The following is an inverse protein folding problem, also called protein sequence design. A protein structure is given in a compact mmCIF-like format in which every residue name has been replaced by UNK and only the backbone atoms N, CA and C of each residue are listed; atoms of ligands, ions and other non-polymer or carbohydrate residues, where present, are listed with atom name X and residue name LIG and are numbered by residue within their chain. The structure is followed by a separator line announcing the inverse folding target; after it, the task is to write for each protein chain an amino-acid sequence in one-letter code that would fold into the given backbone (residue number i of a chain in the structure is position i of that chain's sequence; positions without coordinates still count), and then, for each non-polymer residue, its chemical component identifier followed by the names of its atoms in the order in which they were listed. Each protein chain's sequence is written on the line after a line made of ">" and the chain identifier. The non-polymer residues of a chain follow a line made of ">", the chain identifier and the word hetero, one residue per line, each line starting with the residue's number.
data_IF_406985545554
#
_entry.id   IF_406985545554
#
_cell.length_a   1.000
_cell.length_b   1.000
_cell.length_c   1.000
_cell.angle_alpha   90.00
_cell.angle_beta   90.00
_cell.angle_gamma   90.00
#
_symmetry.space_group_name_H-M   'P 1'
#
loop_
_entity.id
_entity.type
_entity.pdbx_description
1 polymer ?
#
# COMPACT_ATOMS: atom_id res chain seq x y z
N UNK A 1 -7.83 -0.58 3.08
CA UNK A 1 -8.76 0.84 3.39
C UNK A 1 -8.99 0.77 5.37
N UNK A 2 -9.04 -0.38 6.01
CA UNK A 2 -9.17 -0.31 7.69
C UNK A 2 -7.87 0.16 7.89
N UNK A 3 -7.65 1.08 8.97
CA UNK A 3 -6.17 1.66 9.95
C UNK A 3 -5.84 -0.03 10.81
N UNK A 4 -7.54 -0.34 11.35
CA UNK A 4 -6.86 -1.41 12.26
C UNK A 4 -6.73 -2.53 11.87
N UNK A 5 -6.80 -3.18 10.66
CA UNK A 5 -6.30 -4.30 9.60
C UNK A 5 -4.85 -4.14 9.29
N UNK A 6 -4.40 -2.81 9.03
CA UNK A 6 -3.48 -2.50 8.84
C UNK A 6 -2.28 -3.10 10.29
N UNK A 7 -2.72 -1.97 11.38
CA UNK A 7 -1.90 -2.69 12.21
C UNK A 7 -1.74 -3.64 12.88
N UNK A 8 -2.68 -4.51 13.04
CA UNK A 8 -2.96 -6.12 12.67
C UNK A 8 -2.35 -6.57 11.57
N UNK A 9 -2.09 -6.31 10.75
CA UNK A 9 -1.14 -7.07 9.56
C UNK A 9 0.09 -6.81 10.01
N UNK A 10 0.81 -5.69 10.42
CA UNK A 10 1.80 -5.62 11.02
C UNK A 10 2.45 -5.88 11.83
N UNK A 11 1.88 -5.91 13.29
CA UNK A 11 1.99 -6.51 14.32
C UNK A 11 1.74 -8.18 14.52
N UNK A 12 1.63 -8.85 13.28
CA UNK A 12 2.20 -10.04 12.90
C UNK A 12 3.35 -10.24 11.92
N UNK A 13 3.66 -9.23 11.62
CA UNK A 13 5.14 -9.11 10.82
C UNK A 13 4.47 -9.10 9.13
N UNK A 14 3.78 -8.79 8.62
CA UNK A 14 3.29 -8.74 7.36
C UNK A 14 4.18 -7.23 6.91
N UNK A 15 4.40 -7.57 5.83
CA UNK A 15 4.43 -6.10 4.89
C UNK A 15 3.13 -5.51 4.38
N UNK A 16 2.70 -4.41 5.03
CA UNK A 16 1.57 -3.52 5.05
C UNK A 16 1.26 -2.12 3.76
N UNK A 17 0.27 -2.29 3.09
CA UNK A 17 0.28 -0.97 2.94
C UNK A 17 -1.08 -0.76 3.04
N UNK A 18 -1.31 1.17 3.54
CA UNK A 18 -2.73 1.20 4.06
C UNK A 18 -3.09 1.99 2.96
N UNK A 19 -4.22 1.21 1.98
CA UNK A 19 -4.81 2.28 1.06
C UNK A 19 -5.87 3.43 1.89
N UNK A 20 -5.83 4.92 1.17
CA UNK A 20 -6.38 6.00 1.60
C UNK A 20 -7.51 6.66 0.45
N UNK A 21 -8.50 6.33 0.33
CA UNK A 21 -8.97 6.83 -0.86
C UNK A 21 -8.58 8.56 -1.39
N UNK A 22 -8.68 8.68 -2.67
CA UNK A 22 -8.14 10.21 -2.95
C UNK A 22 -9.08 11.15 -2.60
N UNK A 23 -9.88 11.14 -1.88
CA UNK A 23 -11.09 12.31 -1.68
C UNK A 23 -11.30 12.30 0.29
N UNK A 24 -10.88 11.03 0.76
CA UNK A 24 -10.74 11.65 2.30
C UNK A 24 -9.79 12.00 2.82
N UNK A 25 -9.63 12.61 3.87
CA UNK A 25 -8.17 13.01 4.97
C UNK A 25 -7.62 11.78 5.02
N UNK A 26 -5.86 11.91 4.88
CA UNK A 26 -4.93 10.69 5.46
C UNK A 26 -5.55 11.13 6.75
N UNK A 27 -5.33 9.47 7.57
CA UNK A 27 -5.06 9.81 9.32
C UNK A 27 -3.91 10.60 9.52
N UNK A 28 -4.08 11.35 11.07
CA UNK A 28 -3.12 12.19 11.31
C UNK A 28 -1.89 11.04 11.70
N UNK A 29 -2.35 10.42 12.29
CA UNK A 29 -0.96 9.19 12.43
C UNK A 29 -1.27 7.99 11.48
N UNK A 30 -0.06 7.50 10.68
CA UNK A 30 0.11 6.54 9.65
C UNK A 30 -0.48 5.15 9.93
N UNK A 31 -1.19 4.48 9.63
CA UNK A 31 -1.53 3.50 9.99
C UNK A 31 -0.56 1.79 9.36
N UNK A 32 0.10 2.63 8.98
CA UNK A 32 0.86 1.71 7.95
C UNK A 32 2.32 2.36 7.72
N UNK A 33 3.81 1.54 7.42
CA UNK A 33 4.84 1.48 7.03
C UNK A 33 4.40 2.45 5.49
N UNK A 34 3.53 2.04 4.74
CA UNK A 34 3.61 2.65 3.01
C UNK A 34 2.02 3.35 3.42
N UNK A 35 2.01 3.90 2.87
CA UNK A 35 0.48 4.76 2.58
C UNK A 35 0.13 5.13 0.90
N UNK A 36 -0.49 4.21 0.21
CA UNK A 36 -1.17 4.93 -1.28
C UNK A 36 -2.15 5.70 -1.44
N UNK A 37 -2.74 6.37 -2.15
CA UNK A 37 -4.11 6.72 -3.14
C UNK A 37 -4.59 5.94 -4.17
N UNK A 38 -3.53 5.63 -4.71
CA UNK A 38 -3.94 5.23 -6.00
C UNK A 38 -3.05 3.52 -5.73
N UNK A 39 -3.80 2.16 -6.41
CA UNK A 39 -3.17 0.93 -6.58
C UNK A 39 -2.29 0.99 -7.31
N UNK A 40 -1.65 1.80 -8.06
CA UNK A 40 -0.47 1.82 -8.72
C UNK A 40 0.41 2.08 -8.46
N UNK A 41 0.29 3.08 -7.64
CA UNK A 41 1.27 3.17 -7.02
C UNK A 41 2.45 2.21 -6.33
N UNK A 42 1.65 1.00 -6.08
CA UNK A 42 2.05 -0.46 -5.66
C UNK A 42 3.49 -0.63 -6.39
N UNK A 43 3.12 -0.20 -7.53
CA UNK A 43 4.50 -0.49 -9.18
C UNK A 43 5.47 -0.05 -8.30
N UNK A 44 5.42 1.55 -7.81
CA UNK A 44 6.82 1.92 -7.71
C UNK A 44 7.45 1.76 -6.55
N UNK A 45 6.29 0.94 -5.26
CA UNK A 45 6.57 0.66 -4.19
C UNK A 45 7.44 -0.81 -3.83
N UNK A 46 6.80 -1.61 -4.66
CA UNK A 46 6.81 -3.33 -4.96
C UNK A 46 7.52 -3.37 -6.71
N UNK A 47 8.33 -2.59 -7.32
CA UNK A 47 8.20 -3.67 -8.98
C UNK A 47 8.86 -4.65 -8.74
N UNK A 48 8.96 -5.28 -7.87
CA UNK A 48 9.76 -6.88 -8.14
C UNK A 48 8.39 -7.34 -7.89
N UNK A 49 7.55 -7.30 -7.64
CA UNK A 49 6.02 -8.01 -7.59
C UNK A 49 4.86 -7.95 -8.89
N UNK A 50 5.67 -7.11 -9.92
CA UNK A 50 4.82 -6.61 -11.18
C UNK A 50 6.56 -6.64 -11.92
N UNK A 51 5.26 -7.35 -13.30
CA UNK A 51 5.92 -7.68 -14.80
C UNK A 51 6.02 -5.93 -15.36
N UNK A 52 7.44 -6.03 -15.69
CA UNK A 52 8.13 -4.80 -16.95
C UNK A 52 7.40 -4.82 -17.91
N UNK A 53 6.38 -3.42 -18.60
CA UNK A 53 5.85 -3.42 -19.90
C UNK A 53 6.62 -4.29 -20.74
N UNK A 54 7.86 -4.00 -21.00
CA UNK A 54 7.96 -5.44 -21.91
C UNK A 54 8.73 -6.22 -21.91
N UNK A 55 7.96 -6.87 -21.47
CA UNK A 55 8.10 -8.79 -21.14
C UNK A 55 7.18 -9.49 -21.34
N UNK A 56 6.34 -8.66 -22.33
CA UNK A 56 5.18 -9.18 -23.84
C UNK A 56 6.07 -9.22 -24.94
N UNK A 57 7.03 -10.70 -25.21
CA UNK A 57 7.79 -11.06 -26.67
C UNK A 57 6.47 -11.91 -26.90
#
# INVERSE_FOLDING_TARGET
>A
DSALNCRSAQARGWETVHFVEPHLTPPEEPASKYQVRRLEELRDLFPQFFMSRNSAA
#
